data_IF_511796669199
#
_entry.id   IF_511796669199
#
_cell.length_a   1.000
_cell.length_b   1.000
_cell.length_c   1.000
_cell.angle_alpha   90.00
_cell.angle_beta   90.00
_cell.angle_gamma   90.00
#
_symmetry.space_group_name_H-M   'P 1'
#
loop_
_entity.id
_entity.type
_entity.pdbx_description
1 polymer ?
#
# COMPACT_ATOMS: atom_id res chain seq x y z
N UNK A 1 -32.30 -10.03 -25.61
CA UNK A 1 -30.86 -10.98 -26.20
C UNK A 1 -30.34 -12.15 -26.20
N UNK A 2 -29.88 -12.97 -26.95
CA UNK A 2 -29.52 -14.23 -27.03
C UNK A 2 -28.57 -14.62 -25.63
N UNK A 3 -29.05 -15.25 -24.38
CA UNK A 3 -27.87 -16.04 -23.31
C UNK A 3 -27.05 -16.94 -24.87
N UNK A 4 -25.79 -17.23 -24.90
CA UNK A 4 -24.95 -17.79 -25.37
C UNK A 4 -24.22 -18.80 -24.17
N UNK A 5 -24.11 -20.06 -24.34
CA UNK A 5 -23.86 -21.25 -23.35
C UNK A 5 -22.78 -21.70 -23.74
N UNK A 6 -21.36 -21.46 -23.29
CA UNK A 6 -20.31 -22.53 -23.42
C UNK A 6 -19.90 -23.30 -22.67
N UNK A 7 -19.39 -24.44 -23.70
CA UNK A 7 -18.96 -25.51 -22.40
C UNK A 7 -17.94 -26.27 -23.58
N UNK A 8 -16.99 -26.02 -22.26
CA UNK A 8 -15.48 -26.53 -23.16
C UNK A 8 -14.64 -27.25 -22.11
N UNK A 9 -13.53 -27.98 -22.78
CA UNK A 9 -13.04 -29.17 -21.52
C UNK A 9 -11.57 -28.47 -21.44
N UNK A 10 -10.59 -28.85 -20.83
CA UNK A 10 -9.27 -28.90 -20.62
C UNK A 10 -9.05 -30.32 -20.44
N UNK A 11 -8.39 -31.22 -20.85
CA UNK A 11 -8.30 -32.87 -20.57
C UNK A 11 -6.71 -33.01 -21.21
N UNK A 12 -5.72 -33.38 -20.19
CA UNK A 12 -5.06 -34.29 -20.92
C UNK A 12 -4.36 -35.53 -20.31
N UNK A 13 -3.80 -36.30 -21.06
CA UNK A 13 -3.08 -37.53 -20.58
C UNK A 13 -1.99 -37.49 -19.54
N UNK A 14 -0.86 -36.73 -19.81
CA UNK A 14 0.36 -36.45 -19.01
C UNK A 14 0.37 -34.89 -19.27
N UNK A 15 1.37 -34.28 -18.35
CA UNK A 15 1.88 -33.08 -18.06
C UNK A 15 3.70 -33.31 -17.21
N UNK A 16 4.03 -33.70 -18.16
CA UNK A 16 5.56 -33.23 -17.03
C UNK A 16 5.72 -32.10 -16.28
N UNK A 17 5.93 -31.68 -14.99
CA UNK A 17 6.53 -30.41 -14.85
C UNK A 17 8.22 -29.69 -14.74
N UNK A 18 8.67 -30.96 -14.95
CA UNK A 18 10.34 -30.88 -15.61
C UNK A 18 10.81 -30.32 -14.64
N UNK A 19 12.05 -29.21 -14.55
CA UNK A 19 13.05 -28.87 -13.60
C UNK A 19 12.33 -27.40 -12.89
N UNK A 20 11.42 -26.88 -13.87
CA UNK A 20 10.92 -25.58 -13.49
C UNK A 20 9.53 -25.64 -12.05
N UNK A 21 8.96 -27.00 -12.30
CA UNK A 21 8.42 -27.22 -11.35
C UNK A 21 6.72 -26.59 -11.29
N UNK A 22 6.55 -26.61 -12.35
CA UNK A 22 5.71 -25.53 -13.34
C UNK A 22 5.17 -25.72 -14.41
N UNK A 23 3.70 -25.87 -15.00
CA UNK A 23 3.54 -25.99 -16.40
C UNK A 23 1.68 -25.08 -16.49
N UNK A 24 1.74 -24.80 -18.05
CA UNK A 24 1.11 -24.16 -17.93
C UNK A 24 -0.03 -24.36 -19.18
N UNK A 25 -1.23 -24.99 -19.46
CA UNK A 25 -2.06 -25.64 -20.39
C UNK A 25 -2.71 -24.48 -20.80
N UNK A 26 -3.68 -23.69 -21.62
CA UNK A 26 -4.44 -22.91 -22.42
C UNK A 26 -5.12 -22.95 -23.22
N UNK A 27 -6.44 -23.14 -23.24
CA UNK A 27 -7.43 -23.05 -24.74
C UNK A 27 -7.95 -21.89 -24.48
N UNK A 28 -8.25 -21.41 -25.75
CA UNK A 28 -8.64 -20.13 -26.34
C UNK A 28 -9.98 -20.41 -27.05
N UNK A 29 -10.92 -19.75 -26.89
CA UNK A 29 -12.38 -20.08 -27.21
C UNK A 29 -12.54 -18.26 -27.94
N UNK A 30 -13.07 -18.43 -29.24
CA UNK A 30 -13.06 -17.52 -29.78
C UNK A 30 -14.52 -16.81 -29.46
N UNK A 31 -15.21 -15.42 -29.39
CA UNK A 31 -16.31 -14.47 -29.17
C UNK A 31 -16.53 -14.02 -30.41
N UNK A 32 -17.88 -13.47 -30.45
CA UNK A 32 -18.13 -12.60 -31.53
C UNK A 32 -17.60 -11.38 -31.36
N UNK A 33 -17.03 -10.48 -32.18
CA UNK A 33 -16.38 -8.92 -32.32
C UNK A 33 -17.31 -7.70 -32.12
N UNK A 34 -17.68 -6.74 -31.56
CA UNK A 34 -18.18 -6.00 -31.79
C UNK A 34 -19.11 -5.34 -30.86
N UNK A 35 -19.22 -6.79 -30.03
CA UNK A 35 -20.30 -6.82 -28.47
C UNK A 35 -19.58 -6.63 -27.87
N UNK A 36 -20.15 -5.84 -26.79
CA UNK A 36 -19.61 -6.32 -25.14
C UNK A 36 -20.61 -7.33 -24.43
N UNK A 37 -19.66 -8.33 -24.12
CA UNK A 37 -19.71 -9.25 -23.32
C UNK A 37 -19.97 -9.34 -21.87
N UNK A 38 -20.90 -9.96 -21.69
CA UNK A 38 -21.19 -9.61 -19.63
C UNK A 38 -21.24 -11.20 -19.48
N UNK A 39 -20.25 -12.12 -18.36
CA UNK A 39 -20.52 -13.00 -17.91
C UNK A 39 -22.04 -13.12 -16.64
N UNK A 40 -22.80 -13.91 -17.01
CA UNK A 40 -23.91 -14.18 -15.54
C UNK A 40 -23.59 -15.57 -15.07
N UNK A 41 -22.90 -16.25 -15.25
CA UNK A 41 -22.69 -17.05 -14.43
C UNK A 41 -21.48 -18.09 -15.75
N UNK A 42 -20.49 -18.72 -14.50
CA UNK A 42 -19.32 -19.03 -14.59
C UNK A 42 -19.28 -20.44 -13.68
N UNK A 43 -18.97 -22.05 -14.09
CA UNK A 43 -19.15 -23.07 -13.54
C UNK A 43 -17.80 -23.99 -13.75
N UNK A 44 -17.02 -24.67 -13.13
CA UNK A 44 -16.35 -25.36 -13.28
C UNK A 44 -16.20 -26.48 -12.63
N UNK A 45 -16.04 -27.92 -13.27
CA UNK A 45 -16.49 -28.93 -12.89
C UNK A 45 -14.90 -29.76 -13.10
N UNK A 46 -14.89 -30.66 -12.17
CA UNK A 46 -13.83 -31.78 -11.92
C UNK A 46 -14.42 -33.36 -12.20
N UNK A 47 -14.41 -33.44 -14.47
CA UNK A 47 -14.45 -34.84 -14.00
C UNK A 47 -13.69 -35.92 -13.20
N UNK A 48 -12.56 -35.26 -13.54
CA UNK A 48 -11.96 -36.74 -12.70
C UNK A 48 -10.81 -36.16 -11.72
N UNK A 49 -11.88 -36.33 -10.32
CA UNK A 49 -11.58 -35.73 -8.85
C UNK A 49 -10.33 -36.40 -8.43
N UNK A 50 -9.84 -37.94 -9.13
CA UNK A 50 -9.30 -38.29 -8.87
C UNK A 50 -7.82 -38.66 -9.46
N UNK A 51 -7.49 -37.29 -10.35
CA UNK A 51 -6.31 -37.48 -11.48
C UNK A 51 -5.23 -38.12 -10.52
N UNK A 52 -4.08 -38.36 -11.60
CA UNK A 52 -3.15 -39.05 -11.28
C UNK A 52 -2.05 -38.00 -10.49
N UNK A 53 -1.08 -38.07 -9.58
CA UNK A 53 0.25 -37.38 -9.73
C UNK A 53 1.31 -38.33 -9.26
N UNK A 54 2.36 -38.40 -9.62
CA UNK A 54 3.66 -39.11 -8.83
C UNK A 54 4.05 -38.66 -8.07
N UNK A 55 3.67 -37.35 -7.50
CA UNK A 55 4.17 -36.31 -5.97
C UNK A 55 3.37 -36.16 -5.26
N UNK A 56 3.42 -35.89 -4.39
CA UNK A 56 2.40 -35.28 -3.21
C UNK A 56 2.50 -33.32 -3.44
N UNK A 57 1.38 -32.84 -2.73
CA UNK A 57 1.57 -31.18 -2.83
C UNK A 57 1.33 -30.69 -4.32
N UNK A 58 0.48 -31.67 -5.12
CA UNK A 58 0.30 -30.45 -6.65
C UNK A 58 -0.60 -29.82 -6.22
N UNK A 59 -0.69 -28.30 -6.67
CA UNK A 59 -1.59 -27.53 -6.94
C UNK A 59 -1.97 -26.64 -8.12
N UNK A 60 -3.25 -27.12 -8.28
CA UNK A 60 -3.91 -26.25 -10.38
C UNK A 60 -4.35 -25.29 -9.58
N UNK A 61 -4.16 -24.42 -10.30
CA UNK A 61 -5.10 -22.86 -10.58
C UNK A 61 -5.77 -22.89 -11.65
N UNK A 62 -6.98 -22.35 -11.85
CA UNK A 62 -7.98 -22.14 -13.12
C UNK A 62 -8.27 -20.95 -12.85
N UNK A 63 -8.46 -20.04 -14.46
CA UNK A 63 -8.50 -19.17 -14.55
C UNK A 63 -9.14 -18.88 -15.68
N UNK A 64 -10.44 -18.17 -15.74
CA UNK A 64 -11.13 -17.47 -16.93
C UNK A 64 -11.18 -16.33 -17.00
N UNK A 65 -10.16 -15.78 -18.08
CA UNK A 65 -9.73 -14.39 -18.37
C UNK A 65 -10.35 -14.11 -19.91
N UNK A 66 -10.33 -12.60 -20.12
CA UNK A 66 -10.24 -12.52 -21.10
C UNK A 66 -8.97 -12.31 -22.22
N UNK A 67 -8.17 -12.23 -21.63
CA UNK A 67 -6.54 -12.06 -22.21
C UNK A 67 -5.61 -13.23 -22.11
N UNK A 68 -4.85 -13.61 -22.13
CA UNK A 68 -3.91 -14.48 -21.58
C UNK A 68 -3.27 -13.59 -20.56
N UNK A 69 -3.06 -14.92 -19.29
CA UNK A 69 -2.73 -15.36 -18.37
C UNK A 69 -1.42 -14.77 -18.03
N UNK A 70 -0.65 -13.53 -17.43
CA UNK A 70 0.34 -13.40 -16.92
C UNK A 70 0.78 -14.38 -15.71
N UNK A 71 1.77 -15.05 -15.15
CA UNK A 71 2.04 -15.68 -13.96
C UNK A 71 2.69 -14.12 -12.98
N UNK A 72 2.51 -14.13 -11.66
CA UNK A 72 3.15 -13.11 -10.88
C UNK A 72 4.19 -14.03 -10.08
N UNK A 73 4.90 -12.92 -9.85
CA UNK A 73 6.44 -13.54 -9.00
C UNK A 73 5.96 -13.61 -7.16
N UNK A 74 4.94 -14.37 -7.22
CA UNK A 74 4.52 -14.52 -5.68
C UNK A 74 4.39 -16.00 -5.61
N UNK A 75 4.66 -16.39 -4.35
CA UNK A 75 4.73 -18.06 -4.39
C UNK A 75 3.52 -18.11 -3.85
N UNK A 76 3.10 -19.62 -4.32
CA UNK A 76 1.74 -20.26 -4.04
C UNK A 76 2.14 -21.78 -3.50
N UNK A 77 2.18 -22.27 -1.86
CA UNK A 77 2.34 -23.40 -1.25
C UNK A 77 4.15 -23.54 -1.54
N UNK A 78 5.13 -22.69 -1.46
CA UNK A 78 6.17 -22.94 -1.59
C UNK A 78 7.08 -22.53 -3.01
N UNK A 79 5.88 -23.08 -3.76
CA UNK A 79 6.32 -23.00 -5.42
C UNK A 79 6.34 -21.46 -5.77
N UNK A 80 7.18 -21.25 -6.93
CA UNK A 80 7.59 -19.92 -7.27
C UNK A 80 6.30 -20.05 -8.41
N UNK A 81 6.06 -18.83 -8.78
CA UNK A 81 5.10 -18.29 -9.88
C UNK A 81 3.45 -18.56 -9.81
N UNK A 82 2.58 -17.39 -9.11
CA UNK A 82 1.36 -17.51 -8.79
C UNK A 82 0.17 -16.98 -9.39
N UNK A 83 -1.01 -17.49 -9.95
CA UNK A 83 -1.88 -17.08 -10.75
C UNK A 83 -2.06 -15.61 -10.30
N UNK A 84 -2.46 -14.35 -10.94
CA UNK A 84 -2.93 -13.32 -10.52
C UNK A 84 -3.88 -13.44 -9.93
N UNK A 85 -4.49 -11.93 -8.99
CA UNK A 85 -5.26 -12.09 -7.64
C UNK A 85 -6.31 -12.06 -8.29
N UNK A 86 -7.53 -12.97 -7.82
CA UNK A 86 -8.98 -12.95 -8.52
C UNK A 86 -9.69 -11.16 -8.25
N UNK A 87 -9.23 -10.43 -7.52
CA UNK A 87 -9.55 -8.83 -7.40
C UNK A 87 -9.81 -8.59 -8.51
N UNK A 88 -8.54 -8.82 -10.06
CA UNK A 88 -8.74 -8.31 -11.14
C UNK A 88 -9.43 -8.33 -11.81
N UNK A 89 -9.97 -7.14 -12.55
CA UNK A 89 -11.24 -6.98 -13.14
C UNK A 89 -11.11 -8.14 -14.63
N UNK A 90 -9.89 -8.24 -14.92
CA UNK A 90 -9.91 -9.21 -16.08
C UNK A 90 -9.57 -10.56 -15.49
N UNK A 91 -10.16 -10.71 -14.29
CA UNK A 91 -10.36 -12.26 -14.09
C UNK A 91 -11.28 -12.37 -13.75
N UNK A 92 -12.48 -13.07 -14.53
CA UNK A 92 -13.56 -13.29 -14.51
C UNK A 92 -14.24 -14.87 -13.43
N UNK A 93 -13.31 -15.54 -13.10
CA UNK A 93 -13.42 -16.96 -12.87
C UNK A 93 -12.09 -17.37 -12.14
N UNK A 94 -11.63 -17.54 -11.18
CA UNK A 94 -10.70 -18.37 -10.52
C UNK A 94 -11.02 -19.59 -9.83
N UNK A 95 -10.60 -20.50 -9.51
CA UNK A 95 -10.73 -21.68 -9.18
C UNK A 95 -8.91 -22.87 -8.50
N UNK A 96 -8.74 -22.75 -7.37
CA UNK A 96 -7.15 -23.57 -6.68
C UNK A 96 -7.91 -24.63 -6.34
N UNK A 97 -7.54 -26.11 -6.94
CA UNK A 97 -7.48 -27.23 -7.00
C UNK A 97 -6.20 -27.83 -5.84
N UNK A 98 -6.52 -28.23 -5.18
CA UNK A 98 -4.87 -28.77 -4.07
C UNK A 98 -5.01 -30.33 -4.21
N UNK A 99 -4.01 -31.06 -4.31
CA UNK A 99 -3.78 -32.35 -3.80
C UNK A 99 -2.94 -32.57 -3.57
N UNK A 100 -3.36 -33.04 -1.87
CA UNK A 100 -2.16 -32.96 -0.55
C UNK A 100 -1.44 -34.44 -0.64
N UNK A 101 -1.94 -35.51 -1.39
CA UNK A 101 -1.22 -37.07 -1.37
C UNK A 101 -1.22 -37.48 -2.74
N UNK A 102 -0.40 -38.11 -3.33
CA UNK A 102 -0.14 -39.03 -4.26
C UNK A 102 -1.12 -40.28 -4.26
N UNK A 103 -1.72 -40.85 -3.06
CA UNK A 103 -2.73 -41.75 -2.52
C UNK A 103 -4.32 -41.17 -3.46
N UNK A 104 -5.00 -42.13 -3.57
CA UNK A 104 -6.28 -41.62 -4.21
C UNK A 104 -7.06 -40.78 -3.13
N UNK A 105 -6.98 -39.76 -3.17
CA UNK A 105 -7.64 -38.55 -2.30
C UNK A 105 -8.44 -37.63 -3.34
N UNK A 106 -9.53 -37.43 -2.93
CA UNK A 106 -10.04 -36.19 -3.19
C UNK A 106 -9.41 -35.06 -3.18
N UNK A 107 -9.21 -34.22 -4.66
CA UNK A 107 -8.81 -32.49 -4.37
C UNK A 107 -9.69 -31.86 -4.06
N UNK A 108 -9.20 -31.31 -3.48
CA UNK A 108 -9.66 -29.86 -2.04
C UNK A 108 -9.77 -28.74 -3.42
N UNK A 109 -11.08 -28.42 -3.46
CA UNK A 109 -11.28 -27.26 -4.53
C UNK A 109 -11.75 -25.79 -3.91
N UNK A 110 -11.13 -24.71 -4.32
CA UNK A 110 -11.82 -23.56 -4.07
C UNK A 110 -11.91 -22.18 -4.93
N UNK A 111 -13.26 -21.60 -4.81
CA UNK A 111 -13.51 -21.12 -6.15
C UNK A 111 -13.58 -19.65 -5.80
N UNK A 112 -13.26 -18.90 -6.51
CA UNK A 112 -14.11 -17.45 -6.36
C UNK A 112 -14.96 -17.15 -8.11
N UNK A 113 -15.65 -16.43 -8.43
CA UNK A 113 -16.61 -16.64 -7.21
C UNK A 113 -17.61 -17.60 -6.79
N UNK A 114 -17.37 -17.53 -5.23
CA UNK A 114 -18.46 -18.37 -4.91
C UNK A 114 -19.73 -19.07 -5.26
N UNK A 115 -20.16 -20.04 -5.17
CA UNK A 115 -21.62 -20.54 -5.60
C UNK A 115 -22.59 -20.16 -4.98
N UNK A 116 -22.57 -19.54 -3.45
CA UNK A 116 -23.31 -19.24 -2.60
C UNK A 116 -23.51 -17.34 -2.18
N UNK A 117 -22.93 -16.72 -3.21
CA UNK A 117 -22.87 -15.16 -3.32
C UNK A 117 -23.92 -15.15 -4.52
N UNK A 118 -25.05 -14.54 -4.20
CA UNK A 118 -26.49 -14.80 -4.73
C UNK A 118 -26.42 -13.17 -5.91
N UNK A 119 -25.31 -12.67 -5.69
CA UNK A 119 -24.77 -11.47 -6.65
C UNK A 119 -24.20 -12.39 -7.82
N UNK A 120 -24.55 -12.72 -8.91
CA UNK A 120 -24.28 -12.77 -9.96
C UNK A 120 -23.45 -11.75 -10.33
N UNK A 121 -22.20 -12.24 -10.65
CA UNK A 121 -21.06 -11.60 -11.29
C UNK A 121 -21.12 -10.72 -11.89
N UNK A 122 -21.39 -9.61 -12.30
CA UNK A 122 -21.65 -8.79 -13.76
C UNK A 122 -20.21 -8.02 -14.23
N UNK A 123 -19.67 -8.90 -14.44
CA UNK A 123 -17.93 -8.54 -15.41
C UNK A 123 -18.48 -8.20 -16.56
N UNK A 124 -18.18 -7.33 -17.34
CA UNK A 124 -18.27 -7.04 -18.75
C UNK A 124 -16.89 -6.75 -19.42
N UNK A 125 -16.76 -7.84 -20.75
CA UNK A 125 -15.46 -7.22 -21.51
C UNK A 125 -15.72 -7.15 -22.38
N UNK A 126 -14.81 -6.43 -23.43
CA UNK A 126 -15.48 -6.41 -24.92
C UNK A 126 -14.37 -7.18 -25.83
N UNK A 127 -13.07 -7.93 -25.43
CA UNK A 127 -12.27 -8.47 -25.97
C UNK A 127 -13.51 -9.78 -26.51
N UNK A 128 -12.94 -9.98 -27.74
CA UNK A 128 -13.43 -11.20 -28.65
C UNK A 128 -12.78 -12.38 -28.28
N UNK A 129 -12.44 -12.77 -27.49
CA UNK A 129 -11.70 -13.97 -26.85
C UNK A 129 -11.96 -14.37 -25.63
N UNK A 130 -12.00 -15.55 -25.21
CA UNK A 130 -12.17 -16.09 -23.80
C UNK A 130 -10.48 -17.10 -23.13
N UNK A 131 -9.80 -17.24 -22.36
CA UNK A 131 -9.20 -18.17 -22.22
C UNK A 131 -9.37 -18.75 -21.02
N UNK A 132 -9.31 -19.92 -21.13
CA UNK A 132 -9.08 -20.91 -19.72
C UNK A 132 -7.57 -21.30 -19.39
N UNK A 133 -7.12 -21.09 -18.84
CA UNK A 133 -6.17 -21.38 -18.37
C UNK A 133 -5.36 -22.15 -17.21
N UNK A 134 -5.17 -23.39 -17.29
CA UNK A 134 -4.42 -23.78 -15.83
C UNK A 134 -2.99 -23.76 -15.53
N UNK A 135 -2.81 -23.29 -14.49
CA UNK A 135 -1.47 -23.01 -14.10
C UNK A 135 -1.40 -23.87 -12.89
N UNK A 136 -0.14 -25.19 -12.89
CA UNK A 136 -0.04 -26.50 -12.86
C UNK A 136 1.54 -25.81 -11.57
N UNK A 137 1.26 -26.32 -10.50
CA UNK A 137 2.51 -26.39 -9.56
C UNK A 137 2.42 -27.90 -8.71
N UNK A 138 4.12 -28.44 -9.03
CA UNK A 138 4.32 -29.82 -8.05
C UNK A 138 5.51 -29.45 -7.89
N UNK A 139 5.89 -30.49 -7.50
CA UNK A 139 7.20 -30.99 -7.07
C UNK A 139 8.20 -31.21 -8.30
N UNK A 140 9.65 -30.90 -8.32
CA UNK A 140 9.84 -31.25 -10.09
C UNK A 140 10.22 -32.33 -10.20
N UNK A 141 9.76 -32.55 -11.33
CA UNK A 141 9.84 -33.87 -12.03
C UNK A 141 8.42 -34.36 -11.97
N UNK A 142 7.24 -33.61 -10.91
CA UNK A 142 5.81 -34.44 -10.89
C UNK A 142 5.43 -34.30 -12.42
N UNK A 143 4.89 -35.30 -12.66
CA UNK A 143 3.73 -36.13 -13.35
C UNK A 143 2.43 -35.94 -13.50
N UNK A 144 1.55 -34.93 -13.65
CA UNK A 144 0.09 -34.80 -13.64
C UNK A 144 -0.60 -35.68 -14.72
N UNK A 145 -1.56 -36.52 -14.43
CA UNK A 145 -1.96 -37.51 -15.47
C UNK A 145 -3.26 -37.45 -15.38
N UNK A 146 -4.26 -37.73 -16.75
CA UNK A 146 -5.70 -38.43 -16.56
C UNK A 146 -6.30 -37.19 -16.26
N UNK A 147 -5.63 -35.60 -15.94
CA UNK A 147 -6.80 -34.78 -15.61
C UNK A 147 -7.69 -34.21 -16.76
N UNK A 148 -9.51 -34.29 -16.45
CA UNK A 148 -10.24 -33.69 -17.19
C UNK A 148 -10.96 -32.86 -16.37
N UNK A 149 -11.65 -31.33 -16.49
CA UNK A 149 -12.03 -30.70 -16.31
C UNK A 149 -12.75 -30.01 -17.62
N UNK A 150 -14.14 -29.71 -16.76
CA UNK A 150 -14.86 -28.83 -17.63
C UNK A 150 -15.82 -27.50 -17.30
N UNK A 151 -15.47 -26.59 -18.22
CA UNK A 151 -15.69 -25.16 -18.05
C UNK A 151 -17.63 -25.00 -18.17
N UNK A 152 -18.41 -24.52 -17.53
CA UNK A 152 -19.36 -23.98 -18.12
C UNK A 152 -19.12 -22.35 -18.01
N UNK A 153 -19.92 -21.96 -19.30
CA UNK A 153 -19.93 -20.06 -19.01
C UNK A 153 -21.30 -19.91 -19.80
N UNK A 154 -21.94 -18.88 -18.74
CA UNK A 154 -23.32 -18.42 -19.69
C UNK A 154 -23.16 -17.00 -19.99
N UNK A 155 -22.67 -16.21 -21.42
CA UNK A 155 -22.23 -15.14 -21.88
C UNK A 155 -23.88 -14.48 -22.47
N UNK A 156 -23.59 -12.92 -21.93
CA UNK A 156 -25.27 -12.15 -22.87
C UNK A 156 -23.86 -11.00 -23.70
N UNK A 157 -24.33 -11.29 -24.90
CA UNK A 157 -23.74 -10.57 -25.60
C UNK A 157 -24.55 -9.53 -26.43
N UNK A 158 -24.26 -7.80 -25.61
CA UNK A 158 -24.99 -6.31 -25.67
C UNK A 158 -23.92 -5.74 -26.72
N UNK A 159 -24.47 -5.27 -28.17
CA UNK A 159 -24.26 -4.38 -29.04
C UNK A 159 -23.89 -3.53 -28.16
N UNK A 160 -22.42 -2.67 -28.56
CA UNK A 160 -21.66 -1.72 -28.08
C UNK A 160 -21.42 -0.95 -28.76
N UNK A 161 -21.55 0.96 -28.94
CA UNK A 161 -21.11 1.55 -29.72
C UNK A 161 -19.58 1.00 -30.12
N UNK A 162 -19.16 1.78 -31.23
CA UNK A 162 -17.56 1.67 -31.81
C UNK A 162 -16.76 2.00 -30.56
N UNK A 163 -16.94 3.26 -30.24
CA UNK A 163 -16.17 4.25 -29.18
C UNK A 163 -16.23 3.73 -27.68
N UNK A 164 -17.22 3.03 -27.50
CA UNK A 164 -17.34 2.02 -26.13
C UNK A 164 -16.34 1.16 -26.52
N UNK A 165 -16.69 0.03 -27.66
CA UNK A 165 -16.24 -0.92 -27.21
C UNK A 165 -14.27 -0.50 -27.40
N UNK A 166 -14.29 0.13 -28.47
CA UNK A 166 -12.79 1.05 -28.64
C UNK A 166 -11.85 0.72 -27.24
N UNK A 167 -12.72 1.90 -26.73
CA UNK A 167 -11.86 2.60 -25.39
C UNK A 167 -12.02 1.34 -24.34
N UNK A 168 -12.79 0.05 -24.14
CA UNK A 168 -13.29 -0.85 -23.06
C UNK A 168 -11.54 -1.87 -23.55
N UNK A 169 -11.54 -1.90 -24.92
CA UNK A 169 -10.61 -2.90 -25.08
C UNK A 169 -9.24 -2.40 -25.31
N UNK A 170 -9.11 -0.97 -25.41
CA UNK A 170 -7.91 -0.62 -24.50
C UNK A 170 -7.88 -0.48 -23.31
N UNK A 171 -8.76 -0.20 -22.46
CA UNK A 171 -8.58 -0.16 -20.73
C UNK A 171 -8.26 -1.85 -20.29
N UNK A 172 -8.62 -3.18 -21.04
CA UNK A 172 -8.19 -4.42 -20.65
C UNK A 172 -7.42 -4.62 -20.73
N UNK A 173 -6.63 -4.04 -21.90
CA UNK A 173 -4.86 -4.70 -22.78
C UNK A 173 -4.27 -3.80 -21.38
N UNK A 174 -4.70 -3.04 -21.01
CA UNK A 174 -3.94 -2.02 -20.16
C UNK A 174 -3.89 -2.69 -18.32
N UNK A 175 -4.83 -2.84 -18.13
CA UNK A 175 -5.16 -3.56 -16.98
C UNK A 175 -3.82 -5.05 -16.67
N UNK A 176 -4.36 -5.66 -18.10
CA UNK A 176 -3.58 -6.91 -17.89
C UNK A 176 -2.11 -7.14 -18.26
N UNK A 177 -1.91 -5.58 -18.45
CA UNK A 177 -0.12 -5.19 -18.83
C UNK A 177 0.64 -5.50 -17.33
N UNK A 178 -0.72 -4.27 -16.83
CA UNK A 178 0.12 -3.66 -15.11
C UNK A 178 -0.27 -5.05 -14.28
N UNK A 179 -1.14 -6.07 -14.76
CA UNK A 179 -0.86 -6.85 -13.48
C UNK A 179 -0.11 -7.62 -12.81
N UNK A 180 1.19 -8.23 -13.48
CA UNK A 180 2.33 -8.51 -12.47
C UNK A 180 2.96 -7.74 -11.50
N UNK A 181 2.30 -6.16 -11.75
CA UNK A 181 3.21 -5.60 -10.92
C UNK A 181 2.79 -4.94 -9.69
N UNK A 182 0.87 -4.93 -9.64
CA UNK A 182 0.28 -4.77 -8.91
C UNK A 182 0.33 -5.40 -7.81
N UNK A 183 1.12 -4.96 -6.40
CA UNK A 183 1.10 -5.34 -5.24
C UNK A 183 -0.04 -4.24 -4.30
N UNK A 184 -1.10 -5.17 -4.21
CA UNK A 184 -2.10 -4.74 -3.41
C UNK A 184 -2.44 -4.77 -1.40
N UNK A 185 -1.42 -4.04 -1.52
CA UNK A 185 -1.16 -3.98 0.37
C UNK A 185 0.45 -2.85 0.70
N UNK A 186 0.31 -3.10 2.17
CA UNK A 186 1.72 -2.15 2.51
C UNK A 186 1.74 -2.65 3.58
N UNK A 187 3.23 -2.96 3.96
CA UNK A 187 3.79 -3.94 5.08
C UNK A 187 3.89 -2.93 6.36
N UNK A 188 3.15 -3.06 6.90
CA UNK A 188 3.44 -2.37 8.23
C UNK A 188 4.09 -2.62 9.41
N UNK A 189 5.23 -3.10 9.29
CA UNK A 189 6.48 -3.64 10.73
C UNK A 189 5.42 -3.30 12.15
N UNK A 190 5.24 -4.26 12.69
CA UNK A 190 4.23 -3.95 14.11
C UNK A 190 4.40 -3.01 14.68
N UNK A 191 5.95 -2.42 15.36
CA UNK A 191 6.59 -1.40 15.80
C UNK A 191 6.07 -0.25 15.42
N UNK A 192 6.39 -0.02 14.22
CA UNK A 192 5.14 1.23 13.61
C UNK A 192 3.36 1.96 13.64
N UNK A 193 2.92 0.68 14.01
CA UNK A 193 1.78 0.33 13.85
C UNK A 193 1.11 1.19 14.64
N UNK A 194 1.71 1.62 16.48
CA UNK A 194 1.50 2.51 17.38
C UNK A 194 1.16 4.16 16.71
N UNK A 195 2.02 4.73 15.50
CA UNK A 195 2.03 5.77 14.94
C UNK A 195 1.05 6.07 13.68
N UNK A 196 0.67 4.98 13.38
CA UNK A 196 -0.21 5.18 11.75
C UNK A 196 -1.41 5.04 12.15
N UNK A 197 -2.55 4.81 12.97
CA UNK A 197 -3.63 4.37 13.47
C UNK A 197 -4.17 6.42 13.48
N UNK A 198 -5.03 6.90 12.81
CA UNK A 198 -5.39 8.79 13.23
C UNK A 198 -6.29 7.93 13.99
N UNK A 199 -7.02 9.60 14.76
CA UNK A 199 -6.44 10.81 14.55
C UNK A 199 -6.13 11.17 16.76
N UNK A 200 -4.82 11.46 16.63
CA UNK A 200 -4.17 12.74 17.49
C UNK A 200 -5.05 13.46 18.96
N UNK A 201 -5.78 12.50 19.18
CA UNK A 201 -5.97 12.51 21.23
C UNK A 201 -4.77 13.18 22.10
N UNK A 202 -3.89 11.87 21.50
CA UNK A 202 -2.60 12.67 22.67
C UNK A 202 -2.00 13.34 21.61
N UNK A 203 -1.62 14.16 20.51
CA UNK A 203 -0.93 15.52 19.66
C UNK A 203 -1.56 16.07 19.43
N UNK A 204 -2.49 16.51 20.04
CA UNK A 204 -3.05 17.86 19.86
C UNK A 204 -4.03 18.59 21.44
N UNK A 205 -3.51 18.00 22.32
CA UNK A 205 -3.93 18.87 23.79
C UNK A 205 -2.92 20.14 24.44
N UNK A 206 -3.46 20.52 25.07
CA UNK A 206 -2.78 21.89 25.61
C UNK A 206 -1.23 20.78 26.19
N UNK A 207 0.15 21.57 26.27
CA UNK A 207 1.22 20.73 26.46
C UNK A 207 1.24 21.62 28.08
N UNK A 208 1.22 20.45 29.19
CA UNK A 208 2.06 21.07 30.40
C UNK A 208 2.86 22.41 30.37
N UNK A 209 3.41 23.70 30.98
CA UNK A 209 4.13 24.92 30.91
C UNK A 209 4.85 24.86 31.96
N UNK A 210 5.66 25.32 31.85
CA UNK A 210 6.60 25.51 33.47
C UNK A 210 6.39 27.30 33.77
N UNK A 211 6.62 27.05 35.03
CA UNK A 211 6.85 28.33 35.29
C UNK A 211 7.56 29.04 35.99
N UNK A 212 8.32 29.98 36.28
CA UNK A 212 9.07 30.97 36.43
C UNK A 212 8.61 31.44 38.03
N UNK A 213 9.96 30.66 38.64
CA UNK A 213 9.96 31.34 40.68
C UNK A 213 10.20 32.52 40.94
N UNK A 214 9.16 33.42 41.60
CA UNK A 214 8.91 34.65 41.48
C UNK A 214 10.32 35.25 42.39
N UNK A 215 11.45 34.64 42.86
CA UNK A 215 12.59 34.67 43.81
C UNK A 215 13.50 35.39 43.03
N UNK A 216 13.59 34.91 41.61
CA UNK A 216 14.58 34.71 40.95
C UNK A 216 14.18 36.68 40.19
N UNK A 217 13.07 36.84 39.83
CA UNK A 217 12.69 37.91 39.08
C UNK A 217 11.44 39.20 39.86
N UNK A 218 12.36 39.74 40.82
CA UNK A 218 11.51 40.94 41.74
C UNK A 218 10.91 41.64 41.15
N UNK A 219 11.27 41.92 39.36
CA UNK A 219 10.47 43.78 39.32
C UNK A 219 10.96 43.03 37.51
N UNK A 220 10.91 42.63 36.66
CA UNK A 220 10.61 42.61 35.22
C UNK A 220 9.57 42.55 34.64
N UNK A 221 8.73 41.44 35.41
CA UNK A 221 7.51 41.38 34.79
C UNK A 221 6.65 41.45 35.73
N UNK A 222 6.27 41.58 37.31
CA UNK A 222 5.70 41.80 38.21
C UNK A 222 6.41 43.18 39.17
N UNK A 223 5.02 43.99 39.15
CA UNK A 223 5.71 45.08 40.37
C UNK A 223 5.01 44.37 41.89
N UNK A 224 6.23 44.75 42.71
CA UNK A 224 5.52 44.32 44.03
C UNK A 224 6.35 45.17 45.03
N UNK A 225 5.33 45.55 45.87
CA UNK A 225 6.00 46.83 46.83
C UNK A 225 7.50 46.97 47.38
N UNK A 226 7.50 45.51 48.10
CA UNK A 226 8.76 45.14 48.88
C UNK A 226 10.31 45.20 48.27
N UNK A 227 10.63 45.30 46.70
CA UNK A 227 11.47 44.94 45.87
C UNK A 227 11.80 46.64 45.56
N UNK A 228 11.36 47.37 46.28
CA UNK A 228 11.68 48.86 45.85
C UNK A 228 13.75 49.17 46.18
N UNK A 229 14.70 48.34 46.44
CA UNK A 229 16.07 48.57 45.40
C UNK A 229 15.87 47.81 44.64
N UNK A 230 15.73 48.44 43.47
CA UNK A 230 15.98 48.21 42.29
C UNK A 230 16.93 47.12 41.76
N UNK A 231 17.50 45.78 41.78
CA UNK A 231 18.12 45.00 41.93
C UNK A 231 17.52 44.75 39.97
N UNK A 232 19.02 45.95 38.54
CA UNK A 232 18.65 45.34 37.57
C UNK A 232 19.14 44.36 37.26
N UNK A 233 18.71 43.64 36.30
CA UNK A 233 18.75 42.07 36.02
C UNK A 233 19.98 42.28 34.98
N UNK A 234 21.50 41.86 35.01
CA UNK A 234 22.50 41.90 33.90
C UNK A 234 22.00 41.44 32.25
N UNK A 235 21.89 42.21 31.47
CA UNK A 235 22.08 42.23 30.29
C UNK A 235 22.27 40.49 29.92
N UNK A 236 23.58 40.43 30.68
CA UNK A 236 23.97 38.95 30.16
C UNK A 236 23.17 37.63 30.76
N UNK A 237 22.62 38.06 31.70
CA UNK A 237 21.67 36.81 32.29
C UNK A 237 20.53 36.89 31.37
N UNK A 238 19.91 37.47 31.18
CA UNK A 238 18.26 37.97 30.37
C UNK A 238 18.36 37.25 28.80
N UNK A 239 20.00 37.61 28.38
CA UNK A 239 20.31 36.51 26.95
C UNK A 239 19.90 35.52 27.44
N UNK A 240 20.87 34.62 28.26
CA UNK A 240 20.94 33.40 28.58
C UNK A 240 19.02 32.81 29.01
N UNK A 241 18.56 33.80 29.42
CA UNK A 241 17.14 33.62 29.89
C UNK A 241 16.14 33.08 28.39
N UNK A 242 16.41 34.13 27.29
CA UNK A 242 15.87 33.97 26.05
C UNK A 242 16.89 32.52 25.17
N UNK A 243 17.86 32.29 25.36
CA UNK A 243 18.27 31.35 25.16
C UNK A 243 17.90 30.10 25.53
N UNK A 244 17.39 29.86 26.69
CA UNK A 244 16.49 28.91 27.33
C UNK A 244 15.66 28.57 26.92
N UNK A 245 14.85 29.28 27.23
CA UNK A 245 13.66 29.19 26.49
C UNK A 245 13.22 28.67 25.55
N UNK A 246 14.02 29.58 23.97
CA UNK A 246 14.05 29.04 22.70
C UNK A 246 14.41 27.61 22.44
N UNK A 247 14.98 26.53 23.81
CA UNK A 247 15.06 24.85 23.37
C UNK A 247 14.08 23.97 23.27
N UNK A 248 14.36 23.73 22.03
CA UNK A 248 13.19 22.80 21.56
C UNK A 248 13.10 21.34 22.82
N UNK A 249 11.55 20.72 22.99
CA UNK A 249 11.76 19.47 24.07
C UNK A 249 10.82 18.95 23.33
N UNK A 250 11.55 17.22 23.53
CA UNK A 250 10.55 16.57 23.23
C UNK A 250 9.06 16.38 23.51
N UNK A 251 8.37 15.72 22.63
CA UNK A 251 6.84 15.37 22.62
C UNK A 251 6.99 14.65 23.74
N UNK A 252 6.24 14.40 24.71
CA UNK A 252 5.15 15.43 25.38
C UNK A 252 5.53 15.88 26.32
N UNK A 253 6.80 16.30 26.54
CA UNK A 253 7.64 17.34 28.00
C UNK A 253 7.22 18.74 27.69
N UNK A 254 7.05 19.56 28.66
CA UNK A 254 6.79 20.69 28.96
C UNK A 254 7.51 21.69 27.77
N UNK A 255 7.29 22.83 27.55
CA UNK A 255 7.91 23.67 27.04
C UNK A 255 8.79 24.68 27.88
N UNK A 256 10.05 24.36 27.39
CA UNK A 256 11.20 25.54 28.09
C UNK A 256 12.54 24.66 28.60
N UNK A 257 12.98 24.92 29.93
CA UNK A 257 14.09 24.17 30.36
C UNK A 257 14.31 24.55 32.11
N UNK A 258 14.37 23.46 32.45
CA UNK A 258 14.29 23.25 33.69
C UNK A 258 15.50 23.38 34.50
N UNK A 259 15.64 23.97 35.52
CA UNK A 259 17.20 24.78 36.12
C UNK A 259 16.84 25.01 37.45
N UNK A 260 18.08 24.28 38.15
CA UNK A 260 18.30 23.93 39.44
C UNK A 260 18.47 25.42 40.43
N UNK A 261 19.17 26.50 39.54
CA UNK A 261 19.76 27.04 39.80
C UNK A 261 19.12 28.99 39.43
N UNK A 262 18.42 29.08 38.43
CA UNK A 262 17.87 30.18 38.18
C UNK A 262 16.03 30.07 37.69
N UNK A 263 15.55 28.63 38.53
CA UNK A 263 14.24 28.13 38.56
C UNK A 263 13.86 27.74 36.67
N UNK A 264 12.90 27.25 36.78
CA UNK A 264 11.85 26.76 35.30
C UNK A 264 11.82 28.19 34.67
N UNK A 265 12.40 28.00 33.42
CA UNK A 265 12.28 28.79 32.53
C UNK A 265 11.38 28.52 31.27
N UNK A 266 10.23 29.27 31.28
CA UNK A 266 9.33 28.61 30.32
C UNK A 266 9.42 29.73 28.69
N UNK A 267 8.76 29.05 27.80
CA UNK A 267 9.34 29.57 26.49
C UNK A 267 8.33 30.65 25.95
N UNK A 268 7.39 31.59 26.81
CA UNK A 268 7.00 32.78 26.70
C UNK A 268 7.57 33.94 27.10
N UNK A 269 8.77 33.77 28.10
CA UNK A 269 9.74 34.85 28.34
C UNK A 269 10.54 35.17 27.21
N UNK A 270 10.48 34.54 26.07
CA UNK A 270 10.81 34.74 24.51
C UNK A 270 9.77 35.86 24.04
N UNK A 271 8.48 35.73 24.01
CA UNK A 271 7.39 36.64 23.39
C UNK A 271 7.57 38.11 23.36
N UNK A 272 8.20 38.85 24.66
CA UNK A 272 7.97 39.98 24.57
C UNK A 272 9.50 40.66 25.20
N UNK A 273 10.66 40.14 24.33
CA UNK A 273 11.82 40.64 24.96
C UNK A 273 11.77 41.79 24.07
N UNK A 274 12.53 42.93 24.84
CA UNK A 274 13.39 44.08 23.99
C UNK A 274 14.50 43.90 23.02
N UNK A 275 14.26 44.85 21.40
CA UNK A 275 15.21 44.37 20.44
C UNK A 275 16.45 44.56 20.69
N UNK A 276 16.71 45.27 21.54
CA UNK A 276 18.38 45.22 22.13
C UNK A 276 19.29 43.84 23.00
N UNK A 277 18.15 43.20 23.42
CA UNK A 277 18.33 42.06 24.02
C UNK A 277 18.01 40.52 22.52
N UNK A 278 17.32 40.79 21.36
CA UNK A 278 17.21 39.99 20.42
C UNK A 278 18.46 40.12 19.51
N UNK A 279 18.84 41.37 19.32
CA UNK A 279 19.40 41.74 18.10
C UNK A 279 21.05 41.36 18.68
N UNK A 280 20.74 40.96 19.99
CA UNK A 280 22.97 40.67 20.60
C UNK A 280 23.49 42.31 21.10
N UNK A 281 24.50 41.90 21.11
CA UNK A 281 25.38 43.20 21.38
C UNK A 281 25.66 43.70 20.36
N UNK A 282 25.12 45.37 20.22
CA UNK A 282 26.09 46.73 19.57
C UNK A 282 26.95 46.10 19.27
N UNK A 283 28.07 46.04 18.48
CA UNK A 283 29.48 46.36 18.40
C UNK A 283 29.48 48.04 18.50
N UNK A 284 30.61 47.92 19.44
CA UNK A 284 30.85 49.68 19.70
C UNK A 284 31.26 49.92 18.23
N UNK A 285 31.94 49.65 17.33
CA UNK A 285 32.35 50.42 15.62
C UNK A 285 31.86 49.32 14.82
N UNK A 286 31.07 50.09 14.09
CA UNK A 286 30.76 49.34 12.39
C UNK A 286 32.21 48.95 11.90
N UNK A 287 31.92 47.96 11.05
CA UNK A 287 33.50 47.33 10.81
C UNK A 287 33.75 48.45 9.39
N UNK A 288 35.38 48.22 8.90
CA UNK A 288 35.45 49.45 8.11
C UNK A 288 35.12 48.89 6.84
N UNK A 289 34.53 50.05 5.91
CA UNK A 289 33.87 49.65 4.34
C UNK A 289 35.09 50.49 3.69
N UNK A 290 35.07 49.44 2.73
CA UNK A 290 35.66 49.73 1.60
C UNK A 290 34.59 49.81 0.37
N UNK A 291 35.26 51.37 -0.71
CA UNK A 291 34.38 51.08 -1.63
C UNK A 291 35.08 50.50 -2.66
N UNK A 292 34.72 49.81 -3.52
CA UNK A 292 35.34 48.80 -4.59
C UNK A 292 34.87 49.59 -6.07
N UNK A 293 35.72 50.12 -6.87
CA UNK A 293 35.43 51.23 -7.92
C UNK A 293 34.63 50.43 -9.13
N UNK A 294 33.57 49.74 -8.59
CA UNK A 294 32.56 49.23 -9.03
C UNK A 294 31.06 49.87 -8.68
N UNK A 295 31.54 50.62 -7.75
CA UNK A 295 30.35 51.27 -6.47
C UNK A 295 29.42 50.73 -5.38
N UNK A 296 30.29 49.27 -5.11
CA UNK A 296 29.69 48.67 -4.17
C UNK A 296 30.99 48.89 -2.98
N UNK A 297 29.71 49.47 -2.05
CA UNK A 297 30.26 49.48 -0.59
C UNK A 297 30.65 47.80 0.13
N UNK A 298 32.25 47.40 0.76
CA UNK A 298 31.99 46.37 0.92
C UNK A 298 32.26 46.46 2.44
N UNK A 299 31.66 45.30 3.17
CA UNK A 299 32.17 45.81 4.76
C UNK A 299 32.82 45.01 4.74
N UNK A 300 34.14 44.82 5.27
CA UNK A 300 34.93 43.83 6.04
C UNK A 300 35.17 43.69 6.77
#
# INVERSE_FOLDING_TARGET
MPIHEIRESIEFDNINLGDASFGIVQKEINLKEGVAHKMLQCDAYLDNPFFGTTEDDVIIELMVTPHPVIYTNMPIGGYGFRAPSASLDTVLFKQTMYKASTAISETTITEFPNQFINARPTFTWYTPRLYLTLLIHGPRGADVSNFALTVYCAVEHKRASTITYGMGLMREYQVAQVAAVVSNGRFISPARNVGQIFPMWKHGGIRPELMMKSDAFAQFFYNSSNNDSSKMVDPFNLRIFATLGRQMVPNPDAFGTPNTVKGDIPDWVTFALPEGIEAGPIRDQWPPIKHADNGNTLCL
#
